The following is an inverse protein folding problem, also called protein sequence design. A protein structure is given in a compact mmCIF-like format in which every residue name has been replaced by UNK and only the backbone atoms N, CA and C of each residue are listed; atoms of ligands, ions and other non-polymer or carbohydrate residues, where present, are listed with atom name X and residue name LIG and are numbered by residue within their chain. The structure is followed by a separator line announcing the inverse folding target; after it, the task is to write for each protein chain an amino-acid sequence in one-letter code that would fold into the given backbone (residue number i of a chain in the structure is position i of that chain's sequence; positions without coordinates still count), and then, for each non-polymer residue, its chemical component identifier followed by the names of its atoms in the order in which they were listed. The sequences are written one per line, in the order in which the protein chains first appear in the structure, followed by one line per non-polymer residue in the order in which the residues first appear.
data_IF_971286868058
#
_entry.id   IF_971286868058
#
_cell.length_a   1.000
_cell.length_b   1.000
_cell.length_c   1.000
_cell.angle_alpha   90.00
_cell.angle_beta   90.00
_cell.angle_gamma   90.00
#
_symmetry.space_group_name_H-M   'P 1'
#
loop_
_entity.id
_entity.type
_entity.pdbx_description
1 polymer ?
#
# COMPACT_ATOMS: atom_id res chain seq x y z
N UNK A 1 63.43 34.82 36.55
CA UNK A 1 63.30 33.53 37.86
C UNK A 1 61.92 33.06 37.14
N UNK A 2 61.60 31.38 37.28
CA UNK A 2 61.05 30.82 36.47
C UNK A 2 59.92 30.72 37.33
N UNK A 3 58.49 30.54 37.30
CA UNK A 3 57.45 29.97 37.42
C UNK A 3 56.95 29.34 36.56
N UNK A 4 57.04 28.06 36.48
CA UNK A 4 56.16 26.52 35.93
C UNK A 4 54.85 26.53 35.87
N UNK A 5 54.30 26.85 34.89
CA UNK A 5 52.92 26.15 35.23
C UNK A 5 52.22 24.93 35.00
N UNK A 6 52.37 24.20 35.96
CA UNK A 6 51.98 22.78 36.29
C UNK A 6 50.15 22.75 35.77
N UNK A 7 50.29 22.18 34.47
CA UNK A 7 48.93 21.78 34.20
C UNK A 7 48.42 20.71 34.49
N UNK A 8 47.77 20.45 35.42
CA UNK A 8 47.21 18.67 35.58
C UNK A 8 46.37 18.15 34.69
N UNK A 9 46.70 17.66 33.91
CA UNK A 9 45.88 16.70 33.35
C UNK A 9 44.89 15.99 33.97
N UNK A 10 43.39 16.67 33.90
CA UNK A 10 42.07 15.72 34.41
C UNK A 10 42.28 14.62 33.43
N UNK A 11 42.08 13.45 33.61
CA UNK A 11 41.61 12.38 33.17
C UNK A 11 40.10 12.44 33.12
N UNK A 12 40.04 12.95 32.17
CA UNK A 12 38.23 12.94 31.44
C UNK A 12 38.27 11.14 30.97
N UNK A 13 37.71 10.32 32.23
CA UNK A 13 36.90 9.41 31.72
C UNK A 13 35.63 9.82 30.83
N UNK A 14 35.85 8.60 30.10
CA UNK A 14 34.67 8.79 28.75
C UNK A 14 33.72 8.27 29.59
N UNK A 15 32.67 9.00 29.83
CA UNK A 15 31.30 8.42 30.72
C UNK A 15 31.10 8.02 29.31
N UNK A 16 31.04 6.17 29.60
CA UNK A 16 30.28 5.30 28.34
C UNK A 16 29.29 5.28 28.78
N UNK A 17 28.23 6.63 27.86
CA UNK A 17 26.54 6.56 27.67
C UNK A 17 26.66 4.93 26.98
N UNK A 18 25.83 4.34 28.20
CA UNK A 18 25.13 3.13 27.17
C UNK A 18 23.93 3.42 26.29
N UNK A 19 24.36 2.94 25.12
CA UNK A 19 23.34 2.94 23.95
C UNK A 19 21.89 3.03 24.61
N UNK A 20 21.02 3.56 24.82
CA UNK A 20 19.66 3.23 24.88
C UNK A 20 19.26 2.10 23.79
N UNK A 21 19.11 1.00 24.38
CA UNK A 21 18.40 0.03 22.88
C UNK A 21 16.93 0.25 23.09
N UNK A 22 16.77 0.96 21.67
CA UNK A 22 15.21 1.29 21.70
C UNK A 22 14.59 0.63 20.57
N UNK A 23 13.39 0.12 20.46
CA UNK A 23 12.16 -0.45 19.85
C UNK A 23 13.04 -0.43 18.59
N UNK A 24 12.80 -1.30 17.35
CA UNK A 24 12.14 -2.35 18.24
C UNK A 24 13.06 -3.80 18.60
N UNK A 25 14.31 -3.04 19.04
CA UNK A 25 14.99 -3.89 19.96
C UNK A 25 14.86 -4.13 21.55
N UNK A 26 15.56 -4.67 22.62
CA UNK A 26 14.89 -4.69 23.53
C UNK A 26 16.21 -5.70 24.28
N UNK A 27 16.62 -5.26 25.63
CA UNK A 27 17.53 -5.94 25.91
C UNK A 27 16.76 -7.27 26.83
N UNK A 28 17.28 -8.42 27.01
CA UNK A 28 16.74 -9.16 27.22
C UNK A 28 17.87 -10.45 28.10
N UNK A 29 17.76 -10.61 29.58
CA UNK A 29 18.70 -11.42 29.78
C UNK A 29 20.44 -11.26 30.00
N UNK A 30 20.79 -10.00 29.17
CA UNK A 30 22.27 -9.01 28.79
C UNK A 30 22.55 -9.35 27.22
N UNK A 31 21.33 -9.72 26.40
CA UNK A 31 21.56 -9.96 25.40
C UNK A 31 20.14 -9.01 25.06
N UNK A 32 20.88 -8.80 23.27
CA UNK A 32 20.01 -7.76 22.63
C UNK A 32 18.99 -8.55 22.18
N UNK A 33 17.84 -8.45 21.87
CA UNK A 33 16.66 -9.30 21.08
C UNK A 33 15.95 -7.96 20.15
N UNK A 34 15.68 -9.02 19.09
CA UNK A 34 14.37 -8.31 18.20
C UNK A 34 12.96 -8.57 18.32
N UNK A 35 11.98 -7.66 19.00
CA UNK A 35 11.14 -8.20 19.26
C UNK A 35 10.00 -7.10 18.78
N UNK A 36 9.57 -6.89 17.42
CA UNK A 36 9.08 -6.00 16.65
C UNK A 36 7.21 -5.55 17.21
N UNK A 37 6.81 -6.89 17.88
CA UNK A 37 5.58 -6.81 18.55
C UNK A 37 5.90 -7.88 19.91
N UNK A 38 4.98 -6.97 20.72
CA UNK A 38 4.73 -7.38 22.16
C UNK A 38 4.50 -8.98 22.24
N UNK A 39 3.30 -9.62 21.54
CA UNK A 39 2.93 -10.98 21.38
C UNK A 39 3.75 -11.84 21.36
N UNK A 40 5.29 -11.56 20.43
CA UNK A 40 5.85 -12.75 19.88
C UNK A 40 6.99 -12.89 21.29
N UNK A 41 7.50 -13.90 20.48
CA UNK A 41 9.08 -14.29 21.29
C UNK A 41 9.97 -13.17 20.82
N UNK A 42 11.09 -12.59 21.72
CA UNK A 42 12.25 -12.38 20.69
C UNK A 42 12.78 -12.98 20.25
N UNK A 43 13.42 -12.20 18.81
CA UNK A 43 14.78 -13.35 18.57
C UNK A 43 16.64 -12.54 18.65
N UNK A 44 16.86 -13.39 19.65
CA UNK A 44 18.76 -12.70 19.97
C UNK A 44 19.32 -12.26 18.64
N UNK A 45 20.21 -11.62 18.79
CA UNK A 45 21.00 -11.17 17.61
C UNK A 45 21.85 -11.79 17.70
N UNK A 46 22.98 -12.64 17.38
CA UNK A 46 23.90 -13.43 17.38
C UNK A 46 24.98 -12.51 17.49
N UNK A 47 25.91 -12.19 18.38
CA UNK A 47 27.05 -11.51 18.81
C UNK A 47 27.10 -10.10 18.59
N UNK A 48 25.58 -9.77 19.01
CA UNK A 48 25.13 -8.48 19.18
C UNK A 48 25.87 -8.03 20.89
N UNK A 49 26.20 -7.26 21.33
CA UNK A 49 26.67 -6.76 22.55
C UNK A 49 25.72 -5.46 22.67
N UNK A 50 24.92 -5.98 23.96
CA UNK A 50 24.44 -4.36 24.79
C UNK A 50 25.18 -2.53 25.19
N UNK A 51 26.28 -3.06 25.19
CA UNK A 51 27.11 -1.87 25.35
C UNK A 51 27.42 -1.02 24.06
N UNK A 52 27.55 -1.47 23.06
CA UNK A 52 27.86 -0.86 21.60
C UNK A 52 26.79 -0.84 20.66
N UNK A 53 25.65 -1.45 20.98
CA UNK A 53 24.46 -1.33 20.05
C UNK A 53 23.71 -0.25 19.87
N UNK A 54 23.74 0.30 18.58
CA UNK A 54 23.26 1.46 17.97
C UNK A 54 22.05 1.21 16.65
N UNK A 55 21.17 1.87 16.74
CA UNK A 55 20.28 2.17 15.79
C UNK A 55 20.46 2.49 15.01
N UNK A 56 20.69 2.65 13.84
CA UNK A 56 21.00 3.36 12.37
C UNK A 56 20.17 3.98 11.44
N UNK A 57 19.15 3.22 11.05
CA UNK A 57 17.97 3.25 10.23
C UNK A 57 16.44 2.47 10.81
N UNK A 58 15.81 3.04 10.96
CA UNK A 58 14.35 2.63 11.24
C UNK A 58 13.52 3.25 10.38
N UNK A 59 12.10 2.33 9.50
CA UNK A 59 11.40 2.68 9.24
C UNK A 59 10.39 1.43 9.42
N UNK A 60 8.73 1.39 8.68
CA UNK A 60 8.07 0.55 8.98
C UNK A 60 7.89 -1.15 8.85
N UNK A 61 9.48 -0.98 7.89
CA UNK A 61 9.44 -2.55 7.64
C UNK A 61 10.05 -2.83 8.66
N UNK A 62 11.59 -2.55 8.01
CA UNK A 62 12.67 -3.00 8.64
C UNK A 62 13.65 -1.86 9.72
N UNK A 63 14.67 -2.15 10.44
CA UNK A 63 15.74 -1.60 11.30
C UNK A 63 16.96 -2.10 10.97
N UNK A 64 18.19 -1.04 10.88
CA UNK A 64 19.66 -1.14 10.30
C UNK A 64 19.71 -1.09 11.97
N UNK A 65 20.45 -1.74 12.84
CA UNK A 65 21.71 -2.28 13.84
C UNK A 65 22.62 -2.19 13.73
N UNK A 66 23.72 -1.75 14.58
CA UNK A 66 24.83 -1.94 14.47
C UNK A 66 25.61 -2.49 15.60
N UNK A 67 26.60 -3.61 16.01
CA UNK A 67 26.77 -3.53 16.84
C UNK A 67 28.58 -4.67 16.92
N UNK A 68 29.53 -4.75 17.36
CA UNK A 68 30.87 -4.98 17.32
C UNK A 68 31.24 -5.00 16.07
N UNK A 69 31.41 -3.98 15.06
CA UNK A 69 31.63 -3.83 13.81
C UNK A 69 30.92 -4.18 12.41
N UNK A 70 29.65 -4.89 12.80
CA UNK A 70 28.59 -5.62 12.15
C UNK A 70 27.22 -4.61 12.06
N UNK A 71 26.80 -5.16 10.98
CA UNK A 71 25.36 -4.29 10.52
C UNK A 71 24.38 -6.10 11.18
N UNK A 72 22.92 -5.26 11.17
CA UNK A 72 22.25 -6.21 11.29
C UNK A 72 21.02 -5.89 10.49
N UNK A 73 20.01 -6.86 10.00
CA UNK A 73 18.87 -6.00 9.68
C UNK A 73 17.86 -6.63 10.36
N UNK A 74 16.89 -5.92 11.15
CA UNK A 74 15.90 -6.89 12.35
C UNK A 74 16.65 -7.48 13.04
N UNK A 75 16.05 -8.88 13.14
CA UNK A 75 17.21 -10.26 13.64
C UNK A 75 18.34 -10.68 12.92
N UNK A 76 18.40 -10.55 11.40
CA UNK A 76 19.25 -10.98 10.29
C UNK A 76 20.79 -10.42 10.78
N UNK A 77 22.19 -10.74 10.44
CA UNK A 77 23.27 -10.10 10.31
C UNK A 77 23.19 -10.18 8.87
N UNK A 78 23.80 -8.74 8.67
CA UNK A 78 23.99 -8.52 6.95
C UNK A 78 25.71 -9.08 6.78
N UNK A 79 25.73 -9.03 5.87
CA UNK A 79 26.76 -10.05 5.28
C UNK A 79 28.00 -8.97 5.53
N UNK A 80 29.38 -8.99 5.65
CA UNK A 80 30.90 -7.93 6.04
C UNK A 80 31.07 -7.41 4.77
N UNK A 81 30.34 -7.64 3.62
CA UNK A 81 30.29 -7.02 2.25
C UNK A 81 29.09 -5.77 2.46
N UNK A 82 28.51 -5.43 3.59
CA UNK A 82 27.03 -4.92 3.47
C UNK A 82 28.35 -3.02 3.95
N UNK A 83 27.91 -2.54 3.11
CA UNK A 83 28.11 -0.63 3.54
C UNK A 83 27.32 0.47 3.20
N UNK A 84 27.01 0.73 4.99
CA UNK A 84 25.79 1.88 5.45
C UNK A 84 26.10 3.03 4.39
N UNK A 85 27.53 3.28 3.70
CA UNK A 85 27.68 4.73 3.38
C UNK A 85 26.89 4.63 2.13
N UNK A 86 26.68 3.55 1.07
CA UNK A 86 26.27 3.23 -0.29
C UNK A 86 24.66 2.73 0.53
N UNK A 87 23.98 2.21 1.21
CA UNK A 87 22.94 1.73 1.47
C UNK A 87 21.95 2.81 1.61
N UNK A 88 20.87 2.34 0.25
CA UNK A 88 19.20 3.13 0.75
C UNK A 88 18.08 1.98 1.04
N UNK A 89 17.37 2.57 1.34
CA UNK A 89 15.97 2.21 1.81
C UNK A 89 14.94 2.54 0.73
N UNK A 90 14.37 2.11 0.52
CA UNK A 90 13.12 2.23 -0.48
C UNK A 90 12.01 0.95 0.06
N UNK A 91 10.97 2.15 0.31
CA UNK A 91 9.78 0.75 1.45
C UNK A 91 10.77 -0.13 1.77
N UNK A 92 10.03 -1.30 1.54
CA UNK A 92 10.13 -2.41 2.19
C UNK A 92 12.00 -3.08 1.76
N UNK A 93 12.04 -2.40 0.68
CA UNK A 93 13.65 -2.86 -0.05
C UNK A 93 14.96 -1.76 0.40
N UNK A 94 16.09 -2.94 0.98
CA UNK A 94 17.19 -2.12 1.77
C UNK A 94 18.25 -2.66 0.37
N UNK A 95 18.81 -1.77 -0.55
CA UNK A 95 19.94 -1.66 -1.42
C UNK A 95 21.79 -1.40 -0.90
N UNK A 96 22.07 -2.00 -1.12
CA UNK A 96 23.99 -2.07 -0.83
C UNK A 96 24.78 -2.54 -1.97
N UNK A 97 25.34 -1.73 -2.22
CA UNK A 97 26.45 -1.85 -3.34
C UNK A 97 25.27 -3.03 -4.77
N UNK A 98 25.53 -4.13 -4.83
CA UNK A 98 25.16 -5.10 -5.60
C UNK A 98 23.95 -6.14 -5.13
N UNK A 99 23.96 -6.04 -3.79
CA UNK A 99 23.14 -6.48 -3.25
C UNK A 99 21.86 -5.92 -3.02
N UNK A 100 20.87 -6.47 -2.73
CA UNK A 100 19.13 -5.96 -2.08
C UNK A 100 18.40 -7.21 -1.37
N UNK A 101 17.74 -6.35 -0.64
CA UNK A 101 17.09 -7.41 0.47
C UNK A 101 15.51 -6.81 0.69
N UNK A 102 14.42 -7.58 0.68
CA UNK A 102 13.30 -7.12 1.23
C UNK A 102 13.05 -7.81 2.30
N UNK A 103 12.59 -7.13 3.31
CA UNK A 103 11.92 -7.36 4.45
C UNK A 103 13.44 -8.00 5.40
N UNK A 104 14.65 -7.81 4.85
CA UNK A 104 15.55 -8.19 5.25
C UNK A 104 16.17 -9.67 5.09
N UNK A 105 15.63 -10.36 3.55
CA UNK A 105 15.79 -11.30 3.24
C UNK A 105 16.36 -11.08 1.68
N UNK A 106 17.35 -11.79 1.86
CA UNK A 106 18.29 -11.26 0.93
C UNK A 106 17.48 -11.52 -0.72
N UNK A 107 17.32 -10.59 -1.95
CA UNK A 107 16.99 -10.99 -3.10
C UNK A 107 17.80 -11.96 -3.52
N UNK A 108 17.23 -13.14 -4.30
CA UNK A 108 17.98 -14.53 -5.00
C UNK A 108 19.03 -14.20 -5.91
N UNK A 109 18.35 -13.27 -7.43
CA UNK A 109 18.46 -13.11 -8.30
C UNK A 109 19.62 -11.37 -8.22
N UNK A 110 21.04 -11.33 -9.08
CA UNK A 110 21.22 -10.36 -9.25
C UNK A 110 20.21 -8.85 -9.37
N UNK A 111 20.04 -7.95 -8.96
CA UNK A 111 19.75 -6.70 -8.78
C UNK A 111 20.39 -5.34 -9.15
N UNK A 112 19.66 -4.84 -10.45
CA UNK A 112 20.57 -3.18 -10.87
C UNK A 112 20.17 -2.39 -9.65
N UNK A 113 20.84 -2.38 -8.75
CA UNK A 113 20.30 -1.49 -7.55
C UNK A 113 20.16 0.04 -7.88
N UNK A 114 20.95 0.93 -9.39
CA UNK A 114 21.24 1.76 -9.37
C UNK A 114 19.72 2.27 -10.34
N UNK A 115 19.50 1.58 -11.02
CA UNK A 115 18.14 1.54 -11.56
C UNK A 115 16.82 1.62 -10.83
N UNK A 116 16.97 0.70 -9.42
CA UNK A 116 16.20 0.05 -9.10
C UNK A 116 14.76 1.68 -8.56
N UNK A 117 13.81 1.66 -8.70
CA UNK A 117 12.27 1.94 -8.57
C UNK A 117 11.57 1.08 -7.55
N UNK A 118 10.29 2.52 -6.81
CA UNK A 118 9.14 1.49 -6.32
C UNK A 118 7.96 1.98 -7.45
N UNK A 119 6.94 0.99 -7.94
CA UNK A 119 6.01 0.52 -8.90
C UNK A 119 5.26 1.19 -8.03
N UNK A 120 3.37 1.49 -8.63
CA UNK A 120 2.67 0.94 -7.41
C UNK A 120 2.78 -0.40 -7.09
N UNK A 121 2.16 0.06 -5.92
CA UNK A 121 1.81 -1.75 -4.39
C UNK A 121 1.28 -2.28 -4.93
N UNK A 122 1.82 -3.83 -5.28
CA UNK A 122 3.32 -4.66 -4.68
C UNK A 122 4.40 -4.48 -5.17
N UNK A 123 4.29 -3.66 -6.48
CA UNK A 123 5.47 -3.91 -7.74
C UNK A 123 6.61 -2.75 -7.19
N UNK A 124 7.93 -3.76 -7.50
CA UNK A 124 9.10 -2.52 -8.12
C UNK A 124 9.71 -3.18 -9.04
N UNK A 125 10.71 -2.30 -9.33
CA UNK A 125 11.61 -2.76 -10.98
C UNK A 125 13.35 -2.38 -10.79
N UNK A 126 14.13 -3.35 -11.10
CA UNK A 126 15.38 -2.73 -11.50
C UNK A 126 15.85 -2.94 -12.92
N UNK A 127 14.31 -2.52 -13.46
CA UNK A 127 14.66 -2.12 -15.39
C UNK A 127 14.92 -3.54 -16.02
N UNK A 128 15.34 -4.79 -15.42
CA UNK A 128 16.14 -5.98 -15.62
C UNK A 128 14.46 -6.89 -15.23
N UNK A 129 14.30 -6.62 -14.20
CA UNK A 129 13.22 -8.10 -13.25
C UNK A 129 12.27 -7.17 -12.79
N UNK A 130 11.11 -7.34 -12.96
CA UNK A 130 10.17 -6.84 -11.84
C UNK A 130 9.87 -7.57 -10.59
N UNK A 131 9.98 -7.15 -9.14
CA UNK A 131 9.69 -7.80 -7.83
C UNK A 131 8.36 -7.44 -6.95
N UNK A 132 7.91 -8.24 -6.51
CA UNK A 132 7.03 -8.00 -5.87
C UNK A 132 7.58 -7.40 -4.18
N UNK A 133 7.05 -6.57 -3.37
CA UNK A 133 7.64 -6.25 -2.10
C UNK A 133 7.85 -7.05 -1.05
N UNK A 134 7.64 -8.57 -1.04
CA UNK A 134 8.39 -9.28 -0.41
C UNK A 134 9.90 -9.97 -1.27
N UNK A 135 10.30 -9.05 -2.34
CA UNK A 135 11.54 -9.52 -3.10
C UNK A 135 11.09 -10.98 -3.94
N UNK A 136 10.29 -11.21 -4.26
CA UNK A 136 10.39 -12.49 -5.15
C UNK A 136 9.91 -11.99 -6.82
N UNK A 137 10.45 -12.27 -7.65
CA UNK A 137 10.37 -12.30 -9.06
C UNK A 137 8.72 -12.35 -9.31
N UNK A 138 8.45 -11.50 -10.13
CA UNK A 138 7.49 -11.46 -10.89
C UNK A 138 7.42 -11.94 -12.52
N UNK A 139 7.48 -13.67 -12.35
CA UNK A 139 7.80 -14.51 -13.55
C UNK A 139 7.61 -14.15 -14.87
N UNK A 140 8.08 -14.00 -15.84
CA UNK A 140 7.68 -13.51 -17.28
C UNK A 140 7.41 -11.98 -17.53
N UNK A 141 7.29 -11.17 -16.23
CA UNK A 141 6.89 -9.76 -16.40
C UNK A 141 8.12 -9.30 -17.73
N UNK A 142 7.60 -8.06 -18.62
CA UNK A 142 8.51 -7.26 -19.12
C UNK A 142 8.59 -5.63 -18.46
N UNK A 143 9.24 -5.83 -17.96
CA UNK A 143 9.61 -4.14 -16.78
C UNK A 143 9.71 -3.13 -17.67
N UNK A 144 9.96 -3.29 -19.16
CA UNK A 144 10.27 -1.78 -20.16
C UNK A 144 9.13 -1.21 -20.51
N UNK A 145 7.92 -2.49 -20.10
CA UNK A 145 6.34 -2.11 -20.90
C UNK A 145 5.49 -2.25 -20.09
N UNK A 146 5.89 -2.51 -18.87
CA UNK A 146 5.12 -2.61 -17.62
C UNK A 146 4.67 -1.38 -17.38
N UNK A 147 2.81 -1.85 -17.47
CA UNK A 147 2.38 -0.42 -16.45
C UNK A 147 1.84 -1.09 -15.39
N UNK A 148 1.75 -0.36 -14.16
CA UNK A 148 1.37 -0.82 -12.78
C UNK A 148 -0.12 -0.02 -12.42
N UNK A 149 -0.97 -0.49 -11.01
CA UNK A 149 -1.80 -0.26 -10.88
C UNK A 149 -1.84 -1.02 -9.15
N UNK A 150 -2.65 -0.55 -8.05
CA UNK A 150 -2.65 -0.97 -7.18
C UNK A 150 -3.06 -2.41 -7.16
N UNK A 151 -2.33 -3.46 -7.06
CA UNK A 151 -2.64 -4.81 -7.00
C UNK A 151 -2.52 -5.36 -8.14
N UNK A 152 -2.49 -4.63 -9.37
CA UNK A 152 -2.18 -5.29 -10.59
C UNK A 152 -1.12 -4.80 -11.26
N UNK A 153 -0.93 -5.62 -12.88
CA UNK A 153 -0.04 -4.95 -13.53
C UNK A 153 -0.13 -5.30 -14.87
N UNK A 154 0.06 -5.04 -15.73
CA UNK A 154 0.01 -5.36 -17.17
C UNK A 154 1.58 -5.14 -18.19
N UNK A 155 1.85 -5.93 -19.02
CA UNK A 155 2.91 -5.91 -19.97
C UNK A 155 1.73 -6.22 -21.10
N UNK A 156 2.93 -6.18 -22.69
CA UNK A 156 2.75 -6.49 -23.62
C UNK A 156 1.71 -7.85 -24.34
N UNK A 157 2.27 -8.96 -22.97
CA UNK A 157 1.42 -9.88 -23.43
C UNK A 157 0.70 -11.31 -22.24
N UNK A 158 0.96 -10.02 -20.76
CA UNK A 158 0.59 -10.64 -19.47
C UNK A 158 -0.20 -9.73 -18.92
N UNK A 159 -1.36 -9.97 -18.27
CA UNK A 159 -1.94 -9.14 -16.70
C UNK A 159 -1.53 -10.09 -15.63
N UNK A 160 -1.04 -9.14 -14.87
CA UNK A 160 -0.87 -9.80 -13.55
C UNK A 160 -1.72 -8.99 -12.83
N UNK A 161 -2.59 -9.74 -11.48
CA UNK A 161 -3.28 -9.54 -10.44
C UNK A 161 -2.64 -10.05 -8.76
N UNK A 162 -1.87 -9.35 -8.47
CA UNK A 162 -1.43 -9.97 -7.13
C UNK A 162 -2.16 -9.22 -6.02
N UNK A 163 -2.67 -10.46 -5.41
CA UNK A 163 -2.87 -10.71 -3.84
C UNK A 163 -2.56 -11.76 -3.31
N UNK A 164 -3.07 -12.88 -1.94
CA UNK A 164 -2.11 -13.72 -1.60
C UNK A 164 -2.02 -14.99 -2.45
N UNK A 165 -2.18 -15.04 -4.04
CA UNK A 165 -1.77 -15.51 -4.82
C UNK A 165 -1.62 -14.95 -6.38
N UNK A 166 -0.68 -14.76 -7.07
CA UNK A 166 -0.81 -13.98 -8.09
C UNK A 166 -1.24 -14.83 -9.25
N UNK A 167 -2.33 -14.18 -10.42
CA UNK A 167 -2.85 -14.67 -11.09
C UNK A 167 -2.09 -13.95 -12.53
N UNK A 168 -1.98 -14.96 -13.51
CA UNK A 168 -1.43 -14.73 -14.51
C UNK A 168 -2.13 -15.00 -15.55
N UNK A 169 -2.93 -13.79 -16.68
CA UNK A 169 -3.42 -13.71 -17.40
C UNK A 169 -2.84 -13.52 -19.00
N UNK A 170 -2.80 -14.41 -19.66
CA UNK A 170 -2.46 -13.99 -21.18
C UNK A 170 -3.52 -13.03 -22.25
N UNK A 171 -2.87 -11.93 -22.72
CA UNK A 171 -3.39 -11.49 -23.53
C UNK A 171 -2.63 -11.11 -24.78
N UNK A 172 -3.40 -10.42 -25.78
CA UNK A 172 -3.08 -10.08 -27.17
C UNK A 172 -3.13 -8.61 -27.66
N UNK A 173 -4.28 -8.13 -26.93
CA UNK A 173 -4.94 -6.73 -27.34
C UNK A 173 -4.68 -5.41 -26.30
N UNK A 174 -5.43 -5.65 -25.33
CA UNK A 174 -5.68 -4.15 -25.02
C UNK A 174 -6.31 -4.66 -23.46
N UNK A 175 -5.15 -3.92 -22.64
CA UNK A 175 -5.66 -3.69 -20.88
C UNK A 175 -5.65 -2.42 -20.78
N UNK A 176 -6.92 -2.64 -19.89
CA UNK A 176 -7.51 -1.23 -18.96
C UNK A 176 -6.94 -1.89 -17.72
N UNK A 177 -6.60 -1.38 -16.93
CA UNK A 177 -6.80 -0.81 -14.92
C UNK A 177 -7.57 -0.30 -14.77
N UNK A 178 -7.75 -0.42 -13.74
CA UNK A 178 -8.75 0.53 -13.14
C UNK A 178 -8.50 1.19 -11.77
N UNK A 179 -7.95 2.15 -11.77
CA UNK A 179 -6.40 2.02 -9.93
C UNK A 179 -7.79 2.44 -9.70
N UNK A 180 -8.72 3.21 -9.70
CA UNK A 180 -9.78 3.96 -8.75
C UNK A 180 -10.95 2.21 -8.28
N UNK A 181 -11.12 1.72 -8.98
CA UNK A 181 -11.78 -0.19 -8.48
C UNK A 181 -11.00 -0.72 -8.47
N UNK A 182 -10.49 -1.04 -7.21
CA UNK A 182 -9.79 -1.70 -7.13
C UNK A 182 -9.85 -3.66 -7.77
N UNK A 183 -8.96 -4.19 -8.09
CA UNK A 183 -9.27 -5.65 -8.72
C UNK A 183 -9.84 -5.53 -10.16
N UNK A 184 -10.84 -4.26 -10.22
CA UNK A 184 -11.39 -4.56 -12.20
C UNK A 184 -10.14 -4.12 -13.06
N UNK A 185 -10.64 -5.07 -14.21
CA UNK A 185 -9.17 -4.96 -14.73
C UNK A 185 -10.25 -5.13 -16.12
N UNK A 186 -10.65 -4.80 -17.71
CA UNK A 186 -10.30 -4.78 -19.13
C UNK A 186 -9.58 -5.40 -19.75
N UNK A 187 -9.48 -6.98 -20.30
CA UNK A 187 -8.63 -7.66 -20.81
C UNK A 187 -9.19 -8.24 -22.11
N UNK A 188 -8.83 -7.86 -23.38
CA UNK A 188 -9.33 -7.81 -24.86
C UNK A 188 -10.81 -8.21 -24.72
N UNK A 189 -11.57 -7.04 -24.02
CA UNK A 189 -12.81 -6.89 -23.85
C UNK A 189 -14.04 -7.52 -22.57
N UNK A 190 -12.86 -8.39 -22.20
CA UNK A 190 -13.71 -9.45 -20.85
C UNK A 190 -12.96 -8.85 -19.54
N UNK A 191 -13.95 -8.08 -18.81
CA UNK A 191 -13.96 -7.42 -17.26
C UNK A 191 -13.65 -8.43 -16.82
N UNK A 192 -12.33 -8.45 -15.99
CA UNK A 192 -11.78 -9.48 -14.40
C UNK A 192 -11.95 -8.75 -13.50
N UNK A 193 -12.36 -9.64 -12.15
CA UNK A 193 -12.62 -9.00 -11.16
C UNK A 193 -11.82 -9.30 -10.40
N UNK A 194 -10.43 -9.10 -9.71
CA UNK A 194 -9.46 -9.77 -9.10
C UNK A 194 -9.00 -10.94 -9.77
N UNK A 195 -8.36 -11.06 -10.77
CA UNK A 195 -8.16 -11.54 -12.02
C UNK A 195 -9.02 -13.23 -12.23
N UNK A 196 -10.57 -12.99 -11.95
CA UNK A 196 -11.44 -13.79 -12.07
C UNK A 196 -12.45 -13.38 -13.39
N UNK A 197 -12.56 -13.84 -14.62
CA UNK A 197 -13.20 -13.40 -15.78
C UNK A 197 -14.75 -13.16 -15.35
N UNK A 198 -15.27 -12.34 -15.75
CA UNK A 198 -16.73 -11.41 -15.48
C UNK A 198 -17.92 -11.87 -16.42
N UNK A 199 -18.21 -13.08 -17.15
CA UNK A 199 -18.59 -13.18 -17.81
C UNK A 199 -20.47 -12.84 -17.82
N UNK A 200 -20.89 -12.52 -16.79
CA UNK A 200 -22.30 -11.31 -16.87
C UNK A 200 -22.45 -9.86 -16.67
N UNK A 201 -21.45 -9.81 -17.03
CA UNK A 201 -21.04 -7.86 -17.01
C UNK A 201 -20.44 -7.53 -17.87
N UNK A 202 -21.23 -6.24 -18.22
CA UNK A 202 -21.15 -5.75 -20.03
C UNK A 202 -19.97 -4.99 -19.85
N UNK A 203 -19.33 -5.41 -20.44
CA UNK A 203 -17.98 -4.41 -20.76
C UNK A 203 -17.45 -3.15 -21.22
N UNK A 204 -18.72 -3.07 -22.10
CA UNK A 204 -19.18 -1.87 -22.81
C UNK A 204 -19.42 -0.51 -21.83
N UNK A 205 -20.22 -1.08 -21.00
CA UNK A 205 -21.48 0.37 -20.35
C UNK A 205 -20.55 0.19 -19.33
N UNK A 206 -19.51 -0.50 -18.74
CA UNK A 206 -18.53 -0.52 -17.43
C UNK A 206 -18.05 1.23 -17.28
N UNK A 207 -18.57 1.23 -15.92
CA UNK A 207 -18.04 2.47 -15.18
C UNK A 207 -17.68 2.28 -14.06
N UNK A 208 -16.28 2.49 -13.91
CA UNK A 208 -15.58 2.33 -12.42
C UNK A 208 -16.37 4.02 -11.93
N UNK A 209 -16.11 3.72 -10.50
CA UNK A 209 -16.74 4.69 -9.95
C UNK A 209 -16.20 5.69 -8.55
N UNK A 210 -16.00 4.28 -7.51
CA UNK A 210 -14.90 4.32 -6.78
C UNK A 210 -14.22 3.70 -6.23
N UNK A 211 -13.41 2.80 -4.81
CA UNK A 211 -13.08 2.07 -4.45
C UNK A 211 -13.53 0.89 -4.48
N UNK A 212 -14.25 0.60 -4.35
CA UNK A 212 -15.61 -0.73 -4.25
C UNK A 212 -16.61 -0.64 -5.02
N UNK A 213 -16.91 0.17 -5.53
CA UNK A 213 -18.58 0.36 -6.66
C UNK A 213 -17.83 1.06 -8.26
N UNK A 214 -18.63 0.04 -8.71
CA UNK A 214 -19.03 0.43 -10.00
C UNK A 214 -20.47 0.21 -10.99
N UNK A 215 -20.50 0.98 -11.81
CA UNK A 215 -21.96 0.61 -12.85
C UNK A 215 -21.72 0.15 -13.97
N UNK A 216 -22.72 -0.54 -14.55
CA UNK A 216 -23.48 -0.64 -15.70
C UNK A 216 -24.41 -0.70 -16.42
N UNK A 217 -25.06 -0.62 -17.67
CA UNK A 217 -26.19 -0.55 -18.48
C UNK A 217 -27.48 -1.95 -17.35
N UNK A 218 -26.79 -2.26 -16.64
CA UNK A 218 -27.71 -3.69 -16.24
C UNK A 218 -27.93 -3.07 -14.40
N UNK A 219 -26.84 -1.95 -14.09
CA UNK A 219 -26.91 -1.86 -12.41
C UNK A 219 -25.54 -1.65 -12.23
N UNK A 220 -25.80 -1.50 -10.35
CA UNK A 220 -24.51 -0.94 -9.83
C UNK A 220 -23.74 -2.07 -9.24
N UNK A 221 -22.82 -2.20 -8.94
CA UNK A 221 -21.85 -3.20 -7.96
C UNK A 221 -21.34 -2.87 -7.04
N UNK A 222 -21.04 -3.59 -6.28
CA UNK A 222 -20.10 -3.59 -5.02
C UNK A 222 -19.09 -4.95 -5.28
N UNK A 223 -17.56 -4.71 -5.57
CA UNK A 223 -17.14 -5.14 -5.64
C UNK A 223 -17.36 -6.26 -7.21
N UNK A 224 -17.34 -7.53 -7.45
CA UNK A 224 -18.19 -8.31 -8.43
C UNK A 224 -19.67 -8.39 -8.35
N UNK A 225 -20.46 -8.06 -7.39
CA UNK A 225 -21.30 -8.54 -6.97
C UNK A 225 -22.62 -7.38 -7.70
N UNK A 226 -23.04 -7.16 -8.50
CA UNK A 226 -24.80 -6.39 -8.54
C UNK A 226 -25.10 -6.65 -7.19
N UNK A 227 -25.05 -4.71 -6.84
CA UNK A 227 -26.29 -4.95 -5.41
C UNK A 227 -27.85 -3.79 -5.96
N UNK A 228 -27.74 -3.59 -7.05
CA UNK A 228 -29.30 -3.12 -7.27
C UNK A 228 -29.41 -2.86 -8.87
N UNK A 229 -30.39 -3.43 -9.60
CA UNK A 229 -30.71 -2.97 -10.91
C UNK A 229 -30.52 -1.44 -11.04
N UNK A 230 -30.38 -1.31 -12.75
CA UNK A 230 -30.44 0.72 -12.79
C UNK A 230 -31.32 1.04 -12.67
N UNK A 231 -31.52 2.46 -12.11
CA UNK A 231 -33.24 2.42 -12.06
C UNK A 231 -33.84 3.29 -13.99
N UNK A 232 -35.12 2.85 -13.55
CA UNK A 232 -35.65 3.30 -14.70
C UNK A 232 -35.09 4.75 -15.34
N UNK A 233 -35.03 5.03 -16.43
CA UNK A 233 -34.88 6.05 -17.19
C UNK A 233 -33.05 6.86 -16.58
N UNK A 234 -32.34 5.98 -15.84
CA UNK A 234 -31.03 6.54 -15.74
C UNK A 234 -30.35 5.69 -16.98
N UNK A 235 -29.12 6.67 -17.57
CA UNK A 235 -28.13 6.32 -18.23
C UNK A 235 -26.99 6.18 -17.23
N UNK A 236 -26.72 4.78 -17.26
CA UNK A 236 -24.99 4.42 -16.87
C UNK A 236 -23.91 5.00 -17.22
N UNK A 237 -23.97 5.49 -18.63
CA UNK A 237 -23.13 6.13 -19.00
C UNK A 237 -22.76 7.76 -18.71
N UNK A 238 -23.83 8.41 -18.11
CA UNK A 238 -23.93 9.65 -17.20
C UNK A 238 -23.39 9.82 -15.95
N UNK A 239 -23.40 8.54 -15.02
CA UNK A 239 -22.83 8.17 -13.92
C UNK A 239 -21.83 8.70 -13.75
N UNK A 240 -21.19 9.48 -12.66
CA UNK A 240 -20.16 9.93 -12.25
C UNK A 240 -20.03 9.73 -11.29
N UNK A 241 -18.49 9.78 -10.32
CA UNK A 241 -18.36 9.92 -8.94
C UNK A 241 -18.93 11.49 -8.79
N UNK A 242 -19.22 11.75 -7.36
CA UNK A 242 -19.12 13.34 -6.77
C UNK A 242 -18.07 13.37 -6.25
N UNK A 243 -18.20 11.99 -4.83
CA UNK A 243 -16.92 11.85 -4.06
C UNK A 243 -17.32 10.82 -3.19
N UNK A 244 -16.00 10.35 -2.48
CA UNK A 244 -16.46 9.30 -1.60
C UNK A 244 -17.63 8.27 -2.82
N UNK A 245 -18.60 7.61 -1.97
CA UNK A 245 -19.70 6.70 -2.00
C UNK A 245 -20.72 7.43 -2.56
N UNK A 246 -20.91 8.62 -2.88
CA UNK A 246 -21.83 9.69 -3.99
C UNK A 246 -21.40 9.59 -4.86
N UNK A 247 -22.58 8.87 -5.87
CA UNK A 247 -22.14 9.55 -7.58
C UNK A 247 -23.92 10.28 -7.95
N UNK A 248 -23.26 10.94 -9.33
CA UNK A 248 -24.63 11.73 -9.47
C UNK A 248 -24.62 11.60 -11.54
N UNK A 249 -25.72 11.40 -11.69
CA UNK A 249 -26.03 11.69 -13.11
C UNK A 249 -26.76 13.27 -13.92
N UNK A 250 -26.46 13.64 -12.56
CA UNK A 250 -26.23 14.93 -13.12
C UNK A 250 -27.37 16.17 -12.74
N UNK A 251 -28.33 15.12 -12.43
CA UNK A 251 -29.40 15.34 -11.77
C UNK A 251 -30.12 14.73 -10.62
N UNK A 252 -29.91 13.26 -10.51
CA UNK A 252 -30.05 12.38 -9.56
C UNK A 252 -28.79 12.19 -8.65
N UNK A 253 -28.66 12.06 -7.24
CA UNK A 253 -27.61 11.62 -6.52
C UNK A 253 -27.88 10.42 -5.89
N UNK A 254 -26.96 9.13 -5.75
CA UNK A 254 -27.07 8.06 -4.98
C UNK A 254 -25.75 8.06 -4.00
N UNK A 255 -26.21 7.63 -2.73
CA UNK A 255 -25.28 7.27 -2.13
C UNK A 255 -25.17 5.51 -2.58
N UNK A 256 -23.90 5.04 -3.01
CA UNK A 256 -23.74 3.80 -3.38
C UNK A 256 -22.73 3.05 -2.80
N UNK A 257 -22.87 1.85 -1.61
CA UNK A 257 -22.34 1.27 -0.56
C UNK A 257 -22.61 -0.21 -0.89
N UNK A 258 -23.53 -0.50 -0.07
CA UNK A 258 -23.95 -1.62 0.43
C UNK A 258 -25.27 -2.22 -0.31
N UNK A 259 -26.14 -0.73 -0.06
CA UNK A 259 -27.20 -0.77 -1.10
C UNK A 259 -27.40 0.77 -1.43
N UNK A 260 -27.72 0.79 -3.19
CA UNK A 260 -27.89 2.30 -3.68
C UNK A 260 -29.07 3.01 -2.92
N UNK A 261 -28.87 3.85 -2.45
CA UNK A 261 -30.14 5.29 -2.24
C UNK A 261 -29.99 6.21 -2.76
N UNK A 262 -31.41 6.32 -3.16
CA UNK A 262 -31.28 7.65 -4.17
C UNK A 262 -31.62 8.79 -3.28
N UNK A 263 -30.79 10.07 -3.02
CA UNK A 263 -31.12 11.02 -2.30
C UNK A 263 -31.89 12.04 -3.05
N UNK A 264 -33.61 12.47 -2.38
CA UNK A 264 -34.23 12.74 -3.07
C UNK A 264 -33.88 14.66 -2.92
N UNK A 265 -33.75 15.21 -3.93
CA UNK A 265 -34.15 16.50 -4.31
C UNK A 265 -32.61 17.46 -3.54
N UNK A 266 -31.46 16.95 -4.18
CA UNK A 266 -30.18 16.89 -3.73
C UNK A 266 -30.10 18.52 -4.56
N UNK A 267 -29.08 19.64 -4.12
CA UNK A 267 -29.32 20.71 -4.58
C UNK A 267 -27.52 20.57 -4.98
N UNK A 268 -27.28 19.57 -6.39
CA UNK A 268 -25.89 19.50 -6.44
C UNK A 268 -25.07 20.35 -6.84
N UNK A 269 -25.34 21.88 -7.59
CA UNK A 269 -24.68 23.31 -6.92
C UNK A 269 -23.94 23.31 -5.42
N UNK A 270 -24.47 23.40 -4.75
CA UNK A 270 -24.12 23.76 -3.16
C UNK A 270 -23.72 22.28 -2.63
N UNK A 271 -23.73 21.06 -3.24
CA UNK A 271 -23.18 19.78 -2.75
C UNK A 271 -22.05 19.90 -1.78
N UNK A 272 -21.88 19.10 -0.68
CA UNK A 272 -20.20 19.13 -0.25
C UNK A 272 -20.24 17.89 0.29
N UNK A 273 -19.71 16.91 0.05
CA UNK A 273 -19.50 15.29 1.02
C UNK A 273 -17.99 15.20 2.27
N UNK A 274 -18.59 15.15 3.38
CA UNK A 274 -17.54 14.48 3.85
C UNK A 274 -18.05 13.29 4.36
N UNK A 275 -16.91 12.50 4.38
CA UNK A 275 -17.31 10.59 4.55
C UNK A 275 -18.67 10.18 3.97
N UNK A 276 -19.47 9.98 4.83
CA UNK A 276 -20.19 9.45 4.87
C UNK A 276 -21.58 10.77 4.16
N UNK A 277 -21.74 11.56 5.01
CA UNK A 277 -22.12 12.78 4.89
C UNK A 277 -22.15 13.44 3.73
N UNK A 278 -23.48 13.86 2.92
CA UNK A 278 -24.18 15.46 2.02
C UNK A 278 -24.35 16.40 2.49
N UNK A 279 -24.15 17.67 2.35
CA UNK A 279 -24.72 18.42 2.54
C UNK A 279 -25.16 19.44 1.01
N UNK A 280 -26.46 19.90 1.23
CA UNK A 280 -26.57 20.73 -0.24
C UNK A 280 -26.83 22.46 0.04
N UNK A 281 -26.41 23.04 1.53
CA UNK A 281 -26.62 23.67 2.37
C UNK A 281 -28.19 24.31 2.75
N UNK A 282 -29.21 23.37 2.22
CA UNK A 282 -30.47 23.35 2.77
C UNK A 282 -30.19 22.49 4.06
N UNK A 283 -30.22 21.05 3.33
CA UNK A 283 -30.46 19.42 3.92
C UNK A 283 -28.99 19.28 3.94
N UNK A 284 -28.98 18.09 5.21
CA UNK A 284 -27.76 17.25 5.08
C UNK A 284 -28.47 15.98 5.05
N UNK A 285 -28.14 15.19 4.49
CA UNK A 285 -27.99 13.53 4.57
C UNK A 285 -27.00 12.65 5.26
N UNK A 286 -27.21 11.96 6.44
CA UNK A 286 -26.49 11.37 6.59
C UNK A 286 -26.63 9.63 6.36
N UNK A 287 -25.76 8.85 5.83
CA UNK A 287 -25.40 7.71 5.61
C UNK A 287 -24.48 6.98 6.18
N UNK A 288 -24.07 6.89 7.21
CA UNK A 288 -23.53 6.72 8.26
C UNK A 288 -24.18 5.95 9.42
N UNK A 289 -25.71 6.00 9.36
CA UNK A 289 -26.63 5.20 9.63
C UNK A 289 -26.88 3.89 9.00
N UNK A 290 -27.27 3.00 10.03
CA UNK A 290 -27.63 1.60 9.47
C UNK A 290 -28.78 0.63 9.77
N UNK A 291 -29.49 0.53 8.97
CA UNK A 291 -30.72 -0.26 9.01
C UNK A 291 -30.37 -1.39 10.21
N UNK A 292 -31.48 -2.16 10.78
CA UNK A 292 -31.18 -3.52 11.12
C UNK A 292 -31.26 -4.53 10.32
N UNK A 293 -30.35 -4.52 8.66
CA UNK A 293 -29.52 -5.72 8.17
C UNK A 293 -28.35 -5.13 7.52
N UNK A 294 -27.59 -3.86 8.55
CA UNK A 294 -25.95 -2.90 8.28
C UNK A 294 -26.25 -2.54 7.12
N UNK A 295 -27.33 -1.96 6.10
CA UNK A 295 -27.84 -1.53 5.12
C UNK A 295 -27.13 0.38 5.83
N UNK A 296 -26.51 0.89 5.12
CA UNK A 296 -26.70 2.77 5.03
C UNK A 296 -28.18 2.62 4.89
N UNK A 297 -28.73 3.62 5.70
CA UNK A 297 -30.24 4.47 5.69
C UNK A 297 -29.44 5.55 5.64
N UNK A 298 -29.82 6.96 4.56
CA UNK A 298 -29.37 7.91 4.60
C UNK A 298 -30.45 9.06 5.09
N UNK A 299 -30.40 9.52 6.67
CA UNK A 299 -30.96 10.29 6.99
C UNK A 299 -31.15 11.94 7.02
N UNK A 300 -32.60 12.61 6.25
CA UNK A 300 -32.02 13.53 6.02
C UNK A 300 -32.81 14.80 7.12
N UNK A 301 -32.37 15.58 7.17
CA UNK A 301 -32.14 16.77 8.23
C UNK A 301 -32.47 17.90 7.60
N UNK A 302 -32.50 19.39 7.93
CA UNK A 302 -32.41 20.58 7.78
C UNK A 302 -30.77 21.04 8.16
N UNK A 303 -30.95 21.51 7.31
CA UNK A 303 -28.98 22.57 8.44
C UNK A 303 -29.86 23.40 9.43
N UNK A 304 -29.10 23.35 10.14
CA UNK A 304 -29.77 24.39 11.83
C UNK A 304 -28.45 25.44 10.91
#
# INVERSE_FOLDING_TARGET
MNVRYCALLACCLPLASHAEIVAPYQLDAGKVIFKPYGNQAGIPLAGAVPSDFDVTYRNDDFSIAHSQGRYFCNAQPLPDSFDLNTAKALGSFLLSGQQAYAYCEQIKVPVNTAAFTLLDHPFASDDRHVFLITGELLEGADPKHLKTAHGQAADQRHYYYVADQTKVIPHRGKVALYDVCQGWANIDGTLYFEGEPQQGVDATSFHCLNFSSAVTKDGFYSGNQRIAPLPKGVDSALIKPLQENFVTDGTRVWYVNVQPTELEGVNLAAAKVEYDQLSDGVHNWDCSVHDDLGNPSCEKTAVE
#
